data_IF_847961762533
#
_entry.id   IF_847961762533
#
_cell.length_a   1.000
_cell.length_b   1.000
_cell.length_c   1.000
_cell.angle_alpha   90.00
_cell.angle_beta   90.00
_cell.angle_gamma   90.00
#
_symmetry.space_group_name_H-M   'P 1'
#
loop_
_entity.id
_entity.type
_entity.pdbx_description
1 polymer ?
#
# COMPACT_ATOMS: atom_id res chain seq x y z
N UNK A 1 -1.60 12.01 -20.15
CA UNK A 1 -3.37 12.01 -20.20
C UNK A 1 -3.67 12.21 -20.88
N UNK A 2 -4.17 11.69 -22.06
CA UNK A 2 -4.96 11.39 -23.53
C UNK A 2 -6.22 11.14 -22.35
N UNK A 3 -7.19 11.71 -22.54
CA UNK A 3 -8.58 11.02 -21.69
C UNK A 3 -9.42 10.02 -22.78
N UNK A 4 -9.34 9.41 -23.99
CA UNK A 4 -9.82 8.71 -24.56
C UNK A 4 -9.23 7.47 -24.00
N UNK A 5 -8.18 7.31 -23.71
CA UNK A 5 -7.59 5.93 -23.70
C UNK A 5 -8.05 5.29 -22.02
N UNK A 6 -8.66 6.28 -21.46
CA UNK A 6 -9.34 5.89 -19.93
C UNK A 6 -10.99 5.38 -20.10
N UNK A 7 -11.75 5.70 -21.28
CA UNK A 7 -12.78 5.17 -21.38
C UNK A 7 -13.49 4.19 -20.91
N UNK A 8 -12.87 2.86 -21.67
CA UNK A 8 -12.60 1.78 -21.23
C UNK A 8 -12.74 1.60 -19.30
N UNK A 9 -11.29 1.61 -19.27
CA UNK A 9 -11.02 1.70 -17.95
C UNK A 9 -11.89 2.29 -16.97
N UNK A 10 -12.81 3.29 -17.24
CA UNK A 10 -13.63 4.35 -16.52
C UNK A 10 -15.00 2.91 -16.36
N UNK A 11 -15.63 2.89 -17.66
CA UNK A 11 -16.40 2.23 -17.90
C UNK A 11 -16.74 0.85 -16.72
N UNK A 12 -15.34 0.01 -17.28
CA UNK A 12 -15.22 -1.57 -16.35
C UNK A 12 -14.91 -0.74 -14.53
N UNK A 13 -14.18 0.08 -14.46
CA UNK A 13 -14.17 0.41 -12.98
C UNK A 13 -15.42 0.84 -12.02
N UNK A 14 -16.51 1.26 -13.08
CA UNK A 14 -17.75 1.52 -12.46
C UNK A 14 -18.63 0.36 -12.52
N UNK A 15 -18.44 -0.71 -13.62
CA UNK A 15 -18.72 -1.73 -13.19
C UNK A 15 -18.37 -2.65 -11.88
N UNK A 16 -16.77 -2.58 -11.33
CA UNK A 16 -16.37 -3.17 -10.09
C UNK A 16 -16.91 -2.64 -9.05
N UNK A 17 -17.35 -1.21 -9.50
CA UNK A 17 -18.04 -0.61 -8.13
C UNK A 17 -19.41 -0.97 -7.72
N UNK A 18 -20.07 -1.92 -8.17
CA UNK A 18 -21.43 -2.21 -8.49
C UNK A 18 -21.12 -3.59 -7.32
N UNK A 19 -20.36 -4.24 -7.35
CA UNK A 19 -19.62 -5.43 -6.47
C UNK A 19 -19.07 -5.31 -5.03
N UNK A 20 -18.72 -3.71 -4.64
CA UNK A 20 -18.60 -3.95 -3.48
C UNK A 20 -19.75 -3.89 -2.37
N UNK A 21 -19.21 -4.26 -0.88
CA UNK A 21 -19.64 -4.60 -0.29
C UNK A 21 -21.18 -3.14 0.17
N UNK A 22 -22.48 -3.76 -0.08
CA UNK A 22 -23.40 -2.70 0.20
C UNK A 22 -23.75 -2.26 1.95
N UNK A 23 -24.45 -1.31 2.66
CA UNK A 23 -24.40 -1.28 3.75
C UNK A 23 -25.61 -2.73 4.39
N UNK A 24 -26.01 -2.86 3.95
CA UNK A 24 -27.07 -3.87 4.46
C UNK A 24 -25.94 -5.49 4.42
N UNK A 25 -24.63 -5.57 3.93
CA UNK A 25 -24.03 -6.48 3.58
C UNK A 25 -22.69 -6.49 4.88
N UNK A 26 -22.81 -5.12 5.03
CA UNK A 26 -21.86 -4.76 6.30
C UNK A 26 -22.86 -4.72 8.03
N UNK A 27 -24.34 -4.59 7.51
CA UNK A 27 -24.75 -4.79 8.41
C UNK A 27 -24.98 -5.90 8.90
N UNK A 28 -25.07 -7.04 8.01
CA UNK A 28 -24.96 -8.44 8.42
C UNK A 28 -23.64 -9.25 8.56
N UNK A 29 -22.85 -8.36 8.27
CA UNK A 29 -21.62 -8.85 9.36
C UNK A 29 -20.93 -8.58 10.67
N UNK A 30 -21.81 -7.51 10.83
CA UNK A 30 -21.74 -6.75 12.28
C UNK A 30 -22.80 -7.83 13.33
N UNK A 31 -23.90 -8.27 12.53
CA UNK A 31 -24.47 -9.40 13.15
C UNK A 31 -24.12 -10.66 13.23
N UNK A 32 -22.94 -11.03 13.10
CA UNK A 32 -22.51 -12.31 12.78
C UNK A 32 -21.39 -12.96 14.37
N UNK A 33 -21.87 -13.67 15.13
CA UNK A 33 -21.48 -14.52 16.34
C UNK A 33 -19.95 -14.38 16.55
N UNK A 34 -18.90 -14.62 15.27
CA UNK A 34 -17.74 -15.22 15.23
C UNK A 34 -17.36 -14.95 13.63
N UNK A 35 -16.10 -15.44 13.87
CA UNK A 35 -14.97 -14.78 12.15
C UNK A 35 -16.00 -15.90 11.18
N UNK A 36 -15.81 -17.28 12.29
CA UNK A 36 -16.60 -18.15 11.21
C UNK A 36 -17.86 -17.90 10.04
N UNK A 37 -18.63 -17.25 11.17
CA UNK A 37 -20.10 -16.89 10.50
C UNK A 37 -19.93 -15.92 9.61
N UNK A 38 -18.75 -14.71 10.06
CA UNK A 38 -18.19 -13.61 9.08
C UNK A 38 -17.74 -14.02 7.73
N UNK A 39 -17.39 -15.02 7.80
CA UNK A 39 -16.85 -15.14 6.05
C UNK A 39 -17.75 -16.12 5.79
N UNK A 40 -18.83 -16.87 6.20
CA UNK A 40 -19.40 -17.60 5.27
C UNK A 40 -20.75 -16.50 5.27
N UNK A 41 -20.93 -15.81 5.75
CA UNK A 41 -21.83 -14.28 5.22
C UNK A 41 -20.94 -14.07 3.92
N UNK A 42 -19.58 -13.60 3.75
CA UNK A 42 -18.99 -13.48 2.53
C UNK A 42 -18.77 -13.97 1.31
N UNK A 43 -19.37 -15.14 1.87
CA UNK A 43 -19.40 -16.39 0.57
C UNK A 43 -20.68 -15.88 -0.92
N UNK A 44 -21.21 -15.09 0.07
CA UNK A 44 -22.40 -14.59 -1.20
C UNK A 44 -21.99 -13.19 -2.24
N UNK A 45 -20.89 -12.63 -1.55
CA UNK A 45 -20.35 -11.59 -2.49
C UNK A 45 -19.23 -12.04 -3.41
N UNK A 46 -18.93 -10.84 -3.76
CA UNK A 46 -17.86 -10.68 -4.97
C UNK A 46 -16.25 -11.26 -3.72
N UNK A 47 -16.04 -11.75 -2.50
CA UNK A 47 -15.09 -11.85 -1.56
C UNK A 47 -15.33 -13.69 -1.80
N UNK A 48 -16.38 -15.02 -2.35
CA UNK A 48 -16.57 -15.58 -2.42
C UNK A 48 -15.20 -16.75 -3.05
N UNK A 49 -14.75 -16.10 -3.91
CA UNK A 49 -13.74 -16.96 -4.86
C UNK A 49 -12.32 -16.45 -3.92
N UNK A 50 -11.61 -16.05 -2.87
CA UNK A 50 -10.75 -15.99 -2.51
C UNK A 50 -11.13 -16.20 -0.98
N UNK A 51 -11.82 -16.35 -0.07
CA UNK A 51 -12.55 -17.32 0.88
C UNK A 51 -12.71 -18.43 0.39
N UNK A 52 -13.33 -18.77 -0.22
CA UNK A 52 -13.40 -20.09 -0.33
C UNK A 52 -11.83 -21.54 -0.22
N UNK A 53 -10.93 -20.09 -0.37
CA UNK A 53 -9.42 -20.68 -0.91
C UNK A 53 -8.57 -20.60 0.70
N UNK A 54 -9.46 -20.32 1.62
CA UNK A 54 -9.03 -20.20 3.38
C UNK A 54 -8.73 -21.71 3.58
N UNK A 55 -7.84 -21.79 4.22
CA UNK A 55 -7.41 -22.98 5.07
C UNK A 55 -8.40 -23.13 6.54
N UNK A 56 -8.36 -21.62 7.51
CA UNK A 56 -8.93 -21.03 7.84
C UNK A 56 -9.68 -19.55 8.49
N UNK A 57 -10.80 -19.46 8.93
CA UNK A 57 -11.19 -18.31 8.49
C UNK A 57 -10.61 -17.06 9.17
N UNK A 58 -9.76 -17.45 10.07
CA UNK A 58 -8.52 -16.51 10.86
C UNK A 58 -7.55 -15.53 9.91
N UNK A 59 -7.92 -16.56 8.69
CA UNK A 59 -6.40 -16.14 7.68
C UNK A 59 -6.92 -15.31 6.64
N UNK A 60 -8.36 -14.47 6.99
CA UNK A 60 -8.69 -13.60 6.69
C UNK A 60 -8.22 -12.27 5.48
N UNK A 61 -6.54 -12.06 6.10
CA UNK A 61 -6.02 -11.16 5.19
C UNK A 61 -5.66 -11.56 3.97
N UNK A 62 -4.92 -13.20 4.26
CA UNK A 62 -4.54 -13.31 2.71
C UNK A 62 -5.34 -13.47 1.45
N UNK A 63 -6.77 -13.64 1.88
CA UNK A 63 -7.89 -13.37 1.02
C UNK A 63 -7.93 -11.80 0.58
N UNK A 64 -8.18 -11.11 1.48
CA UNK A 64 -7.71 -9.56 0.92
C UNK A 64 -7.14 -8.86 0.40
N UNK A 65 -5.49 -9.77 1.08
CA UNK A 65 -4.60 -9.24 0.38
C UNK A 65 -4.40 -10.00 -1.18
N UNK A 66 -4.69 -11.23 -1.67
CA UNK A 66 -4.89 -11.58 -2.74
C UNK A 66 -6.10 -11.30 -4.30
N UNK A 67 -7.49 -10.45 -3.29
CA UNK A 67 -7.96 -9.96 -3.87
C UNK A 67 -7.68 -8.30 -4.24
N UNK A 68 -6.62 -7.87 -3.53
CA UNK A 68 -6.13 -6.75 -3.42
C UNK A 68 -5.24 -6.76 -4.48
N UNK A 69 -3.95 -7.74 -4.82
CA UNK A 69 -3.43 -7.75 -6.08
C UNK A 69 -3.71 -7.66 -7.17
N UNK A 70 -4.96 -9.00 -7.01
CA UNK A 70 -5.64 -9.33 -8.62
C UNK A 70 -5.99 -8.28 -8.87
N UNK A 71 -6.93 -6.98 -8.41
CA UNK A 71 -7.40 -6.09 -8.35
C UNK A 71 -6.42 -5.05 -8.87
N UNK A 72 -5.29 -4.57 -8.66
CA UNK A 72 -4.47 -3.90 -9.29
C UNK A 72 -3.98 -4.26 -10.14
N UNK A 73 -3.53 -5.75 -10.73
CA UNK A 73 -3.01 -6.50 -12.10
C UNK A 73 -3.97 -6.49 -13.24
N UNK A 74 -5.57 -6.38 -12.98
CA UNK A 74 -6.52 -5.87 -13.49
C UNK A 74 -6.37 -4.43 -14.48
N UNK A 75 -6.12 -3.58 -13.33
CA UNK A 75 -5.90 -2.28 -13.48
C UNK A 75 -5.06 -1.92 -14.40
N UNK A 76 -3.76 -2.40 -14.21
CA UNK A 76 -2.21 -2.35 -15.05
C UNK A 76 -2.88 -2.65 -16.08
N UNK A 77 -3.88 -4.09 -16.09
CA UNK A 77 -3.67 -4.62 -17.29
C UNK A 77 -4.38 -3.82 -18.25
N UNK A 78 -5.94 -3.04 -17.79
CA UNK A 78 -6.53 -2.39 -18.84
C UNK A 78 -6.23 -1.23 -19.02
N UNK A 79 -5.37 -0.37 -18.04
CA UNK A 79 -5.08 0.87 -18.44
C UNK A 79 -3.87 0.75 -19.63
N UNK A 80 -4.05 1.84 -20.26
CA UNK A 80 -2.47 2.26 -20.80
C UNK A 80 -1.44 2.80 -20.71
N UNK A 81 -1.87 3.35 -19.32
CA UNK A 81 -1.13 5.06 -18.71
C UNK A 81 -0.88 4.69 -17.80
N UNK A 82 0.14 3.69 -17.20
CA UNK A 82 0.59 2.97 -15.83
C UNK A 82 0.11 4.02 -14.42
N UNK A 83 1.00 5.69 -14.68
CA UNK A 83 0.49 6.70 -13.99
C UNK A 83 -0.44 6.82 -12.26
N UNK A 84 -1.92 6.73 -13.44
CA UNK A 84 -3.09 6.47 -12.27
C UNK A 84 -2.99 5.83 -11.60
N UNK A 85 -2.48 4.03 -12.02
CA UNK A 85 -2.64 3.00 -11.13
C UNK A 85 -1.42 3.17 -10.26
N UNK A 86 -0.10 3.62 -10.69
CA UNK A 86 0.92 4.23 -10.01
C UNK A 86 0.82 5.09 -8.44
N UNK A 87 -0.13 6.19 -8.41
CA UNK A 87 -0.49 6.84 -7.89
C UNK A 87 -1.37 6.51 -6.63
N UNK A 88 -2.14 5.17 -7.23
CA UNK A 88 -2.48 4.20 -6.02
C UNK A 88 -1.92 3.20 -5.27
N UNK A 89 -1.31 2.63 -6.07
CA UNK A 89 -0.40 1.63 -6.01
C UNK A 89 0.92 1.92 -4.94
N UNK A 90 1.67 2.87 -4.90
CA UNK A 90 2.58 3.45 -4.80
C UNK A 90 3.22 3.15 -3.07
N UNK A 91 1.88 3.50 -2.37
CA UNK A 91 1.83 3.48 -0.83
C UNK A 91 1.92 1.77 -0.72
N UNK A 92 1.85 0.81 -1.24
CA UNK A 92 2.43 -0.93 -1.15
C UNK A 92 4.06 -0.82 -1.11
N UNK A 93 3.88 -0.81 -2.50
CA UNK A 93 5.63 -0.39 -2.48
C UNK A 93 6.56 0.31 -1.71
N UNK A 94 6.43 1.37 -1.26
CA UNK A 94 6.90 1.88 -0.15
C UNK A 94 6.79 1.08 1.54
N UNK A 95 5.31 0.55 1.63
CA UNK A 95 5.04 -0.37 2.94
C UNK A 95 5.96 -1.44 2.71
N UNK A 96 6.17 -2.18 1.77
CA UNK A 96 7.60 -3.25 1.81
C UNK A 96 8.88 -2.98 1.27
N UNK A 97 9.22 -1.90 1.40
CA UNK A 97 10.31 -0.81 1.02
C UNK A 97 11.03 -0.96 3.03
N UNK A 98 9.72 -1.17 4.08
CA UNK A 98 9.82 -0.39 5.62
C UNK A 98 10.43 -1.53 5.95
N UNK A 99 9.17 -2.84 5.24
CA UNK A 99 9.52 -4.41 5.60
C UNK A 99 10.96 -5.14 4.95
N UNK A 100 11.29 -4.83 4.37
CA UNK A 100 12.80 -4.95 3.24
C UNK A 100 13.72 -3.87 4.95
N UNK A 101 13.88 -2.80 4.91
CA UNK A 101 14.91 -2.46 6.07
C UNK A 101 14.92 -3.15 7.44
N UNK A 102 13.64 -2.91 7.91
CA UNK A 102 13.12 -3.77 8.92
C UNK A 102 13.75 -5.51 9.34
N UNK A 103 13.56 -6.19 8.49
CA UNK A 103 13.81 -7.26 8.10
C UNK A 103 15.37 -7.67 7.92
N UNK A 104 15.92 -6.58 6.79
CA UNK A 104 17.50 -6.81 7.35
C UNK A 104 18.28 -6.37 8.53
N UNK A 105 17.57 -5.54 9.13
CA UNK A 105 17.86 -5.25 10.69
C UNK A 105 17.94 -6.08 11.66
N UNK A 106 16.56 -6.94 11.94
CA UNK A 106 16.23 -7.83 12.62
C UNK A 106 16.47 -9.19 12.42
N UNK A 107 17.20 -9.02 10.80
CA UNK A 107 17.70 -10.47 11.16
C UNK A 107 16.45 -11.66 10.56
N UNK A 108 15.56 -11.43 11.46
CA UNK A 108 14.31 -12.42 11.25
C UNK A 108 13.58 -12.35 9.75
N UNK A 109 12.36 -13.53 9.60
CA UNK A 109 11.79 -13.24 8.21
C UNK A 109 10.55 -12.50 8.35
N UNK A 110 10.20 -11.28 7.77
CA UNK A 110 8.95 -10.93 7.71
C UNK A 110 7.97 -11.07 6.81
N UNK A 111 8.34 -11.81 5.93
CA UNK A 111 7.58 -12.69 4.50
C UNK A 111 5.96 -12.45 4.29
N UNK A 112 5.69 -12.54 5.97
CA UNK A 112 4.39 -12.32 6.09
C UNK A 112 3.61 -11.08 6.38
N UNK A 113 4.67 -9.82 6.47
CA UNK A 113 3.97 -8.55 6.64
C UNK A 113 4.37 -8.07 5.24
N UNK A 114 4.45 -8.94 3.93
CA UNK A 114 4.91 -7.96 2.82
C UNK A 114 3.52 -8.53 1.93
N UNK A 115 2.88 -7.07 0.75
CA UNK A 115 2.39 -7.12 -0.28
C UNK A 115 3.17 -8.64 -1.28
N UNK A 116 2.60 -8.80 -1.97
CA UNK A 116 3.36 -10.16 -2.61
C UNK A 116 2.63 -9.34 -4.35
N UNK A 117 3.45 -7.86 -4.64
CA UNK A 117 3.49 -7.04 -5.55
C UNK A 117 4.11 -7.74 -6.50
N UNK A 118 4.11 -8.22 -7.99
CA UNK A 118 4.52 -8.97 -9.18
C UNK A 118 6.10 -8.03 -9.56
N UNK A 119 6.44 -6.53 -9.22
CA UNK A 119 7.26 -5.99 -9.79
C UNK A 119 7.92 -5.77 -8.74
N UNK A 120 8.11 -6.20 -7.25
CA UNK A 120 8.97 -5.63 -6.18
C UNK A 120 10.06 -6.76 -6.00
N UNK A 121 11.48 -5.76 -6.05
CA UNK A 121 12.85 -6.70 -5.71
C UNK A 121 13.22 -7.04 -4.59
N UNK A 122 12.29 -7.71 -4.22
CA UNK A 122 12.63 -7.63 -2.26
C UNK A 122 14.25 -8.04 -2.23
N UNK A 123 14.89 -9.32 -2.52
CA UNK A 123 15.87 -9.63 -2.51
C UNK A 123 17.35 -9.14 -3.39
N UNK A 124 16.73 -8.28 -4.68
CA UNK A 124 18.00 -7.29 -4.90
C UNK A 124 18.06 -6.49 -4.53
N UNK A 125 16.90 -5.48 -3.23
CA UNK A 125 17.40 -4.54 -2.41
C UNK A 125 18.11 -5.25 -1.78
N UNK A 126 17.92 -5.99 -1.00
CA UNK A 126 18.45 -6.79 0.42
C UNK A 126 19.84 -6.70 -0.05
N UNK A 127 20.47 -7.11 -1.34
CA UNK A 127 21.74 -7.60 -1.53
C UNK A 127 22.37 -6.10 -2.08
N UNK A 128 21.29 -5.01 -2.64
CA UNK A 128 21.73 -3.87 -2.54
C UNK A 128 22.41 -3.48 -1.62
N UNK A 129 21.76 -3.23 -0.30
CA UNK A 129 22.23 -2.80 1.04
C UNK A 129 23.96 -2.98 1.21
N UNK A 130 24.27 -4.28 0.93
CA UNK A 130 25.35 -4.84 1.08
C UNK A 130 26.62 -4.91 0.12
N UNK A 131 26.27 -4.70 -1.14
CA UNK A 131 26.94 -4.11 -2.26
C UNK A 131 26.94 -3.32 -2.84
N UNK A 132 25.86 -2.25 -2.72
CA UNK A 132 25.95 -0.94 -3.18
C UNK A 132 25.26 -1.08 -4.39
N UNK A 133 25.37 -2.21 -5.17
CA UNK A 133 24.39 -2.77 -6.16
C UNK A 133 23.10 -1.40 -6.98
N UNK A 134 22.86 -0.99 -7.77
CA UNK A 134 22.08 -0.31 -8.27
C UNK A 134 20.65 -0.96 -9.04
N UNK A 135 19.74 -0.66 -7.75
CA UNK A 135 18.60 -1.95 -8.08
C UNK A 135 17.29 -0.52 -7.75
N UNK A 136 16.27 -0.67 -8.49
CA UNK A 136 15.17 0.47 -8.17
C UNK A 136 14.65 0.12 -6.27
N UNK A 137 14.74 1.49 -6.21
CA UNK A 137 14.77 1.95 -4.62
C UNK A 137 15.46 1.78 -3.79
N UNK A 138 16.62 1.29 -4.56
CA UNK A 138 18.39 0.84 -3.73
C UNK A 138 18.67 2.90 -3.20
N UNK A 139 18.56 3.89 -4.03
CA UNK A 139 19.01 4.92 -3.19
C UNK A 139 18.46 5.29 -1.99
N UNK A 140 16.91 5.28 -2.26
CA UNK A 140 15.73 5.43 -0.92
C UNK A 140 16.31 4.46 0.11
N UNK A 141 16.76 3.38 -0.35
CA UNK A 141 16.64 2.24 0.62
C UNK A 141 18.22 2.53 1.74
N UNK A 142 19.34 2.92 0.88
CA UNK A 142 20.70 3.39 1.35
C UNK A 142 20.35 4.64 2.13
N UNK A 143 19.84 5.67 1.67
CA UNK A 143 19.58 6.82 2.51
C UNK A 143 18.74 6.71 3.69
N UNK A 144 18.08 5.45 3.89
CA UNK A 144 17.04 5.48 4.92
C UNK A 144 17.90 4.68 5.93
N UNK A 145 19.00 3.66 5.50
CA UNK A 145 20.36 3.37 6.22
C UNK A 145 20.96 4.07 6.99
N UNK A 146 21.23 4.92 5.89
CA UNK A 146 22.09 5.92 6.60
C UNK A 146 21.42 7.52 7.42
N UNK A 147 20.20 6.88 7.31
CA UNK A 147 19.42 7.87 8.75
C UNK A 147 19.43 7.10 10.20
N UNK A 148 18.85 6.19 10.09
CA UNK A 148 19.46 4.99 10.86
C UNK A 148 20.59 4.57 11.46
N UNK A 149 21.41 4.81 10.53
CA UNK A 149 22.85 4.52 11.55
C UNK A 149 23.02 6.18 12.52
N UNK A 150 22.54 6.68 12.29
CA UNK A 150 22.77 8.02 13.30
C UNK A 150 22.35 7.57 13.97
N UNK A 151 20.90 7.49 14.37
CA UNK A 151 20.17 7.52 15.64
C UNK A 151 19.84 6.24 16.18
N UNK A 152 19.86 4.92 15.64
CA UNK A 152 19.80 3.52 15.79
C UNK A 152 18.49 3.29 16.51
N UNK A 153 17.58 4.01 15.67
CA UNK A 153 15.76 4.07 16.14
C UNK A 153 15.04 3.60 14.64
N UNK A 154 14.57 2.58 14.78
CA UNK A 154 13.66 1.72 13.51
C UNK A 154 12.59 2.89 13.32
N UNK A 155 12.00 3.83 13.79
CA UNK A 155 10.92 4.94 14.06
C UNK A 155 11.82 5.93 12.81
N UNK A 156 13.01 6.40 12.85
CA UNK A 156 13.87 6.97 11.52
C UNK A 156 13.38 6.73 10.59
N UNK A 157 13.44 5.14 10.19
CA UNK A 157 13.33 4.57 9.09
C UNK A 157 12.17 4.51 8.68
N UNK A 158 10.82 4.96 9.18
CA UNK A 158 9.57 4.63 8.84
C UNK A 158 9.05 6.13 8.59
N UNK A 159 9.69 7.12 9.09
CA UNK A 159 9.30 8.26 9.09
C UNK A 159 10.03 8.61 7.68
N UNK A 160 11.33 8.50 7.37
CA UNK A 160 12.08 9.25 6.21
C UNK A 160 11.54 7.97 4.82
N UNK A 161 10.97 7.13 5.02
CA UNK A 161 10.19 6.23 3.34
C UNK A 161 8.94 6.83 3.47
N UNK A 162 8.79 7.39 4.27
CA UNK A 162 6.86 7.86 4.44
C UNK A 162 6.79 9.39 3.83
N UNK A 163 8.44 10.25 4.01
CA UNK A 163 8.88 11.04 3.81
C UNK A 163 9.11 11.25 2.18
N UNK A 164 10.45 10.02 1.64
CA UNK A 164 9.83 9.93 0.08
C UNK A 164 9.06 9.23 -0.45
N UNK A 165 8.02 8.32 0.00
CA UNK A 165 6.74 8.09 -0.67
C UNK A 165 6.35 9.20 -1.15
N UNK A 166 5.95 10.64 -0.11
CA UNK A 166 5.15 11.52 -0.48
C UNK A 166 6.05 12.49 -1.09
N UNK A 167 7.32 12.49 -1.53
CA UNK A 167 8.09 13.35 -2.73
C UNK A 167 7.92 12.64 -3.65
N UNK A 168 7.45 11.55 -3.65
CA UNK A 168 7.63 10.42 -5.30
C UNK A 168 6.12 10.77 -4.99
N UNK A 169 5.32 10.56 -4.76
CA UNK A 169 3.57 10.51 -4.74
C UNK A 169 3.33 12.26 -5.56
N UNK A 170 4.12 13.32 -4.91
CA UNK A 170 4.05 14.50 -5.40
C UNK A 170 4.91 14.90 -6.74
N UNK A 171 5.27 13.84 -7.09
CA UNK A 171 6.45 13.96 -8.62
C UNK A 171 5.38 13.49 -9.78
N UNK A 172 4.84 11.84 -9.16
CA UNK A 172 3.59 11.00 -10.14
C UNK A 172 2.47 12.28 -10.37
N UNK A 173 2.19 13.17 -9.18
CA UNK A 173 0.75 14.08 -9.39
C UNK A 173 1.24 14.67 -10.14
N UNK A 174 2.72 15.59 -10.46
CA UNK A 174 2.93 16.92 -11.04
C UNK A 174 2.93 16.50 -12.41
N UNK A 175 4.14 15.25 -12.53
CA UNK A 175 4.13 14.29 -14.05
C UNK A 175 2.87 13.99 -14.85
N UNK A 176 1.79 14.09 -14.19
CA UNK A 176 0.13 13.42 -14.43
C UNK A 176 -0.53 14.97 -15.38
N UNK A 177 -0.11 15.73 -15.18
CA UNK A 177 -0.46 17.11 -15.28
C UNK A 177 -2.14 17.42 -15.63
N UNK A 178 -2.56 16.63 -13.90
CA UNK A 178 -4.32 16.27 -13.80
C UNK A 178 -3.97 17.11 -11.96
N UNK A 179 -4.75 18.30 -12.42
CA UNK A 179 -5.13 18.89 -11.56
C UNK A 179 -6.06 18.01 -10.19
N UNK A 180 -6.58 17.05 -10.53
CA UNK A 180 -7.45 16.45 -9.58
C UNK A 180 -6.45 15.65 -8.31
N UNK A 181 -4.92 14.76 -9.21
CA UNK A 181 -3.85 14.55 -8.73
C UNK A 181 -3.29 15.31 -7.38
N UNK A 182 -2.87 16.47 -8.10
CA UNK A 182 -2.08 17.33 -7.34
C UNK A 182 -2.95 17.10 -6.37
N UNK A 183 -4.35 18.18 -6.20
CA UNK A 183 -5.16 18.34 -5.15
C UNK A 183 -5.37 16.89 -4.40
N UNK A 184 -5.92 15.76 -5.06
CA UNK A 184 -5.96 14.20 -3.94
C UNK A 184 -4.29 13.93 -3.21
N UNK A 185 -3.02 14.22 -4.02
CA UNK A 185 -1.82 14.21 -3.06
C UNK A 185 -1.88 15.37 -2.01
N UNK A 186 -1.95 16.46 -2.38
CA UNK A 186 -2.05 17.92 -1.33
C UNK A 186 -2.91 17.64 -0.05
N UNK A 187 -4.34 17.07 -0.01
CA UNK A 187 -4.82 16.58 0.85
C UNK A 187 -4.57 15.57 1.56
N UNK A 188 -4.22 14.26 0.96
CA UNK A 188 -3.36 13.07 2.01
C UNK A 188 -2.12 13.48 2.39
N UNK A 189 -1.24 14.59 1.94
CA UNK A 189 -0.12 14.84 2.79
C UNK A 189 -0.59 16.12 3.87
N UNK A 190 -1.62 16.75 3.75
CA UNK A 190 -2.02 17.74 4.86
C UNK A 190 -2.97 16.88 5.77
N UNK A 191 -3.47 15.77 5.34
CA UNK A 191 -4.35 14.62 6.22
C UNK A 191 -3.37 14.00 7.23
N UNK A 192 -1.51 13.49 6.75
CA UNK A 192 -1.02 12.91 7.26
C UNK A 192 -0.37 13.88 8.09
N UNK A 193 -0.33 14.82 7.91
CA UNK A 193 0.65 15.94 8.65
C UNK A 193 -0.04 16.12 9.77
N UNK A 194 -1.65 16.27 9.70
CA UNK A 194 -2.66 16.84 10.61
C UNK A 194 -2.80 15.36 11.79
N UNK A 195 -2.34 14.51 11.23
CA UNK A 195 -2.47 12.90 12.03
C UNK A 195 -1.27 13.00 12.59
N UNK A 196 -0.01 12.66 12.56
CA UNK A 196 0.89 13.09 12.78
C UNK A 196 1.20 14.08 13.87
N UNK A 197 0.79 15.11 13.74
CA UNK A 197 0.64 15.78 14.67
C UNK A 197 0.29 15.78 15.90
N UNK A 198 -1.00 15.20 16.14
CA UNK A 198 -1.98 14.96 16.81
C UNK A 198 -1.52 13.19 17.25
N UNK A 199 -0.57 12.63 16.85
CA UNK A 199 -0.21 11.21 17.36
C UNK A 199 1.04 11.71 18.32
N UNK A 200 2.08 12.61 18.13
CA UNK A 200 3.23 13.19 18.44
C UNK A 200 2.51 13.62 19.76
N UNK A 201 1.87 14.62 19.93
CA UNK A 201 0.71 15.05 21.03
C UNK A 201 0.38 14.39 21.67
N UNK A 202 -0.23 13.11 21.68
CA UNK A 202 -0.44 11.89 22.37
C UNK A 202 0.63 11.27 23.18
N UNK A 203 1.78 11.28 22.44
CA UNK A 203 2.97 10.59 22.76
C UNK A 203 3.90 11.60 23.77
N UNK A 204 3.66 12.57 23.96
CA UNK A 204 4.68 13.82 24.68
C UNK A 204 5.60 13.93 23.84
N UNK A 205 5.80 14.07 22.97
CA UNK A 205 6.92 14.11 21.83
C UNK A 205 6.94 15.71 21.51
N UNK A 206 8.07 16.16 21.45
CA UNK A 206 8.14 17.57 20.88
C UNK A 206 8.00 17.71 19.71
N UNK A 207 7.75 19.26 19.47
CA UNK A 207 7.86 19.71 18.10
C UNK A 207 9.00 19.27 16.88
N UNK A 208 10.19 18.99 17.67
CA UNK A 208 11.51 18.74 16.73
C UNK A 208 11.40 17.45 16.61
N UNK A 209 10.53 17.12 16.50
CA UNK A 209 10.48 15.50 16.56
C UNK A 209 9.85 15.59 14.89
#
# INVERSE_FOLDING_TARGET
MDRNEFVQPSVTTRIFEKSLLTKSDFERLIETADIEDAIRALQETTYKEEISKLSAAQNYEEALDNMLLDFYKKMYEMTREDLVVDLLALKYYYHNLKVVLKEYILGEDLEYLYYKLENFPRDEIKKSIDTGASVEYSDVVREAMEEYEKGKNPQDIDIFIDKKYFEHLKKIAKESKVELFDKYVRNLIDFTNIATVLRCKRQDRTIDF
#
